data_IF_490539353232
#
_entry.id   IF_490539353232
#
_cell.length_a   1.000
_cell.length_b   1.000
_cell.length_c   1.000
_cell.angle_alpha   90.00
_cell.angle_beta   90.00
_cell.angle_gamma   90.00
#
_symmetry.space_group_name_H-M   'P 1'
#
loop_
_entity.id
_entity.type
_entity.pdbx_description
1 polymer ?
#
# COMPACT_ATOMS: atom_id res chain seq x y z
N UNK A 1 25.66 56.67 -26.69
CA UNK A 1 25.06 55.55 -26.64
C UNK A 1 23.03 55.75 -26.48
N UNK A 2 22.29 55.16 -27.48
CA UNK A 2 20.81 55.44 -27.41
C UNK A 2 19.66 55.70 -25.80
N UNK A 3 19.65 56.66 -25.88
CA UNK A 3 18.62 56.53 -24.25
C UNK A 3 18.04 55.39 -24.29
N UNK A 4 17.20 55.65 -25.24
CA UNK A 4 16.41 53.96 -25.59
C UNK A 4 16.96 52.89 -25.26
N UNK A 5 18.34 52.82 -25.75
CA UNK A 5 19.13 51.04 -25.89
C UNK A 5 19.20 50.80 -23.88
N UNK A 6 19.63 51.87 -23.28
CA UNK A 6 19.45 51.63 -21.61
C UNK A 6 18.20 51.31 -21.07
N UNK A 7 17.07 51.88 -21.52
CA UNK A 7 16.13 51.63 -21.35
C UNK A 7 15.48 49.97 -21.58
N UNK A 8 15.91 49.68 -22.49
CA UNK A 8 15.87 47.90 -23.03
C UNK A 8 16.58 47.72 -22.17
N UNK A 9 18.04 47.78 -22.27
CA UNK A 9 18.43 46.81 -21.29
C UNK A 9 18.31 46.67 -20.13
N UNK A 10 17.63 47.68 -19.30
CA UNK A 10 17.27 47.80 -17.97
C UNK A 10 16.05 47.10 -17.53
N UNK A 11 14.72 46.88 -18.92
CA UNK A 11 13.65 46.12 -18.87
C UNK A 11 14.00 44.56 -19.03
N UNK A 12 15.16 44.63 -19.58
CA UNK A 12 15.33 42.86 -19.53
C UNK A 12 15.88 42.37 -18.63
N UNK A 13 16.86 43.32 -17.79
CA UNK A 13 17.51 42.74 -15.88
C UNK A 13 16.37 42.69 -15.57
N UNK A 14 15.22 43.64 -15.40
CA UNK A 14 14.03 43.83 -14.27
C UNK A 14 13.34 42.29 -14.65
N UNK A 15 13.19 42.13 -15.88
CA UNK A 15 12.14 41.09 -15.87
C UNK A 15 13.23 39.73 -15.85
N UNK A 16 14.04 39.46 -15.77
CA UNK A 16 15.34 38.32 -15.32
C UNK A 16 15.29 38.15 -13.74
N UNK A 17 14.96 39.60 -13.25
CA UNK A 17 15.74 39.09 -11.79
C UNK A 17 14.07 38.94 -11.73
N UNK A 18 12.84 39.56 -11.56
CA UNK A 18 11.67 38.67 -11.58
C UNK A 18 11.40 37.53 -11.89
N UNK A 19 11.77 37.03 -12.39
CA UNK A 19 11.99 35.52 -13.05
C UNK A 19 12.46 34.77 -12.10
N UNK A 20 13.98 34.68 -11.71
CA UNK A 20 14.92 34.28 -10.62
C UNK A 20 13.86 34.66 -9.26
N UNK A 21 13.08 35.98 -8.81
CA UNK A 21 12.25 35.70 -7.86
C UNK A 21 11.00 34.82 -7.50
N UNK A 22 10.63 34.56 -8.72
CA UNK A 22 9.51 33.56 -8.92
C UNK A 22 9.86 32.27 -9.62
N UNK A 23 11.01 31.37 -9.46
CA UNK A 23 11.24 30.43 -9.33
C UNK A 23 10.49 29.54 -8.22
N UNK A 24 9.28 29.17 -8.48
CA UNK A 24 8.74 27.90 -7.50
C UNK A 24 9.69 27.10 -6.84
N UNK A 25 9.84 27.19 -5.35
CA UNK A 25 10.74 26.87 -4.84
C UNK A 25 10.50 25.25 -4.86
N UNK A 26 11.05 24.40 -5.41
CA UNK A 26 10.38 23.10 -5.66
C UNK A 26 10.42 22.91 -4.11
N UNK A 27 8.81 21.89 -4.11
CA UNK A 27 8.34 21.37 -3.04
C UNK A 27 9.75 20.35 -2.32
N UNK A 28 10.16 20.36 -2.25
CA UNK A 28 11.23 19.35 -1.14
C UNK A 28 9.83 18.67 -0.77
N UNK A 29 9.51 17.34 -0.94
CA UNK A 29 8.91 16.68 -0.25
C UNK A 29 9.38 15.96 0.80
N UNK A 30 9.04 16.34 2.45
CA UNK A 30 9.63 16.47 3.24
C UNK A 30 10.21 14.51 2.98
N UNK A 31 11.13 15.00 3.37
CA UNK A 31 11.92 13.45 3.48
C UNK A 31 11.01 12.79 4.69
N UNK A 32 10.67 11.84 4.31
CA UNK A 32 9.54 11.36 5.52
C UNK A 32 10.23 10.58 5.87
N UNK A 33 10.60 10.83 7.54
CA UNK A 33 11.72 9.90 8.26
C UNK A 33 10.39 9.04 9.31
N UNK A 34 10.70 7.59 8.84
CA UNK A 34 10.74 6.62 10.49
C UNK A 34 10.24 7.08 11.40
N UNK A 35 8.75 7.24 11.70
CA UNK A 35 8.41 7.74 13.48
C UNK A 35 8.62 6.87 14.39
N UNK A 36 9.12 7.17 15.29
CA UNK A 36 8.85 6.46 16.75
C UNK A 36 7.36 6.82 16.96
N UNK A 37 7.22 5.82 18.41
CA UNK A 37 5.74 5.92 18.92
C UNK A 37 5.48 7.44 19.52
N UNK A 38 6.92 7.89 20.05
CA UNK A 38 6.65 9.54 21.09
C UNK A 38 6.60 10.38 19.94
N UNK A 39 7.10 10.70 18.82
CA UNK A 39 7.01 11.31 17.58
C UNK A 39 5.62 11.40 17.03
N UNK A 40 4.64 10.08 17.08
CA UNK A 40 3.42 9.92 16.43
C UNK A 40 2.39 11.00 17.69
N UNK A 41 2.87 10.06 19.08
CA UNK A 41 2.56 10.74 20.10
C UNK A 41 2.64 12.41 19.90
N UNK A 42 3.28 13.23 19.91
CA UNK A 42 3.74 14.21 19.96
C UNK A 42 3.46 15.35 18.99
N UNK A 43 2.79 14.80 17.57
CA UNK A 43 2.41 15.09 16.10
C UNK A 43 0.56 15.09 16.23
N UNK A 44 0.26 13.96 17.58
CA UNK A 44 -1.31 14.11 18.02
C UNK A 44 -2.17 13.78 16.30
N UNK A 45 -0.94 12.44 15.61
CA UNK A 45 -1.59 12.32 14.19
C UNK A 45 -0.89 10.87 14.00
N UNK A 46 -1.49 10.04 13.69
CA UNK A 46 -1.77 8.40 12.84
C UNK A 46 -1.72 8.44 11.65
N UNK A 47 -0.37 8.25 10.25
CA UNK A 47 -0.62 8.08 9.54
C UNK A 47 -0.99 6.95 8.71
N UNK A 48 -2.07 6.40 8.15
CA UNK A 48 -2.67 4.90 8.15
C UNK A 48 -2.44 4.22 6.70
N UNK A 49 -2.15 3.86 5.94
CA UNK A 49 -2.26 3.18 4.78
C UNK A 49 -3.39 2.21 4.16
N UNK A 50 -3.99 1.88 3.86
CA UNK A 50 -5.34 0.71 3.93
C UNK A 50 -5.45 0.28 2.07
N UNK A 51 -6.46 -0.65 2.05
CA UNK A 51 -6.61 -0.94 0.44
C UNK A 51 -8.19 -0.23 0.69
N UNK A 52 -8.61 0.08 -0.75
CA UNK A 52 -9.95 0.18 -0.91
C UNK A 52 -10.53 -0.75 -1.54
N UNK A 53 -11.50 -1.59 -0.63
CA UNK A 53 -12.20 -2.48 -0.58
C UNK A 53 -13.45 -2.47 0.11
N UNK A 54 -14.76 -2.93 -0.70
CA UNK A 54 -15.96 -3.43 0.22
C UNK A 54 -15.90 -3.94 1.85
N UNK A 55 -14.67 -4.40 2.07
CA UNK A 55 -14.66 -4.54 3.60
C UNK A 55 -13.42 -3.74 4.44
N UNK A 56 -12.54 -3.08 3.59
CA UNK A 56 -11.19 -2.45 4.26
C UNK A 56 -11.80 -1.14 4.71
N UNK A 57 -11.67 -0.46 3.56
CA UNK A 57 -12.15 1.27 3.62
C UNK A 57 -12.80 0.88 2.15
N UNK A 58 -14.39 1.93 2.17
CA UNK A 58 -15.08 2.01 1.25
C UNK A 58 -15.88 3.15 1.66
N UNK A 59 -16.41 4.43 0.47
CA UNK A 59 -17.27 5.12 -0.05
C UNK A 59 -18.54 4.92 0.09
N UNK A 60 -19.33 5.16 0.74
CA UNK A 60 -20.88 5.27 0.35
C UNK A 60 -21.70 6.33 1.03
N UNK A 61 -22.00 6.56 -0.32
CA UNK A 61 -22.47 8.09 -0.31
C UNK A 61 -21.33 9.11 0.42
N UNK A 62 -21.92 9.92 1.01
CA UNK A 62 -21.19 10.79 1.67
C UNK A 62 -20.60 10.12 3.38
N UNK A 63 -20.28 9.20 3.45
CA UNK A 63 -19.75 8.31 4.65
C UNK A 63 -18.97 6.93 4.20
N UNK A 64 -17.77 7.73 5.20
CA UNK A 64 -16.60 6.61 4.90
C UNK A 64 -17.03 5.70 6.12
N UNK A 65 -17.00 4.27 5.08
CA UNK A 65 -17.08 3.00 6.10
C UNK A 65 -16.06 2.17 5.83
N UNK A 66 -16.04 0.54 6.84
CA UNK A 66 -14.58 -0.18 6.65
C UNK A 66 -14.40 -0.87 7.89
N UNK A 67 -13.82 -2.10 8.07
CA UNK A 67 -13.64 -2.79 9.14
C UNK A 67 -12.05 -2.09 9.62
N UNK A 68 -11.49 -1.81 8.39
CA UNK A 68 -9.87 -1.10 8.76
C UNK A 68 -10.18 0.12 8.92
N UNK A 69 -10.81 0.81 8.59
CA UNK A 69 -11.26 2.23 8.45
C UNK A 69 -11.51 2.54 9.77
N UNK A 70 -12.90 1.75 10.68
CA UNK A 70 -13.35 1.95 11.88
C UNK A 70 -12.00 1.26 13.12
N UNK A 71 -11.70 0.17 12.80
CA UNK A 71 -10.57 -0.24 13.77
C UNK A 71 -9.46 1.03 13.96
N UNK A 72 -9.04 1.83 12.88
CA UNK A 72 -7.94 3.07 13.05
C UNK A 72 -8.67 4.07 13.50
N UNK A 73 -9.54 4.28 13.62
CA UNK A 73 -10.43 5.35 13.79
C UNK A 73 -10.79 5.01 15.90
N UNK A 74 -11.09 3.67 15.97
CA UNK A 74 -10.73 3.33 17.51
C UNK A 74 -9.50 3.45 17.84
N UNK A 75 -8.74 2.78 17.32
CA UNK A 75 -7.16 3.09 17.65
C UNK A 75 -6.90 4.48 18.22
N UNK A 76 -6.90 4.90 17.21
CA UNK A 76 -6.33 6.71 16.87
C UNK A 76 -7.49 7.63 18.36
N UNK A 77 -8.31 7.51 18.59
CA UNK A 77 -9.39 8.03 19.60
C UNK A 77 -8.70 7.40 20.72
N UNK A 78 -8.48 6.12 21.07
CA UNK A 78 -7.92 5.58 22.52
C UNK A 78 -7.13 6.52 22.67
N UNK A 79 -6.14 6.46 21.73
CA UNK A 79 -4.41 7.28 21.87
C UNK A 79 -4.76 8.93 21.90
N UNK A 80 -5.54 9.32 21.53
CA UNK A 80 -5.86 10.76 21.55
C UNK A 80 -5.10 11.35 20.36
N UNK A 81 -5.15 10.31 19.51
CA UNK A 81 -4.63 10.49 18.03
C UNK A 81 -5.82 11.16 16.77
N UNK A 82 -5.15 11.72 16.02
CA UNK A 82 -6.44 11.66 14.73
C UNK A 82 -5.66 11.09 13.71
N UNK A 83 -6.32 9.83 13.13
CA UNK A 83 -6.28 9.14 12.37
C UNK A 83 -6.27 9.62 10.79
N UNK A 84 -5.07 9.57 10.11
CA UNK A 84 -5.23 10.27 8.93
C UNK A 84 -4.41 8.77 7.70
N UNK A 85 -6.23 8.60 7.26
CA UNK A 85 -6.19 6.95 6.45
C UNK A 85 -6.02 7.56 4.84
N UNK A 86 -5.15 6.90 4.67
CA UNK A 86 -4.86 6.98 2.83
C UNK A 86 -5.47 5.51 2.49
N UNK A 87 -6.35 5.57 1.27
CA UNK A 87 -6.84 4.53 0.71
C UNK A 87 -5.22 4.17 -0.54
N UNK A 88 -5.17 3.52 -0.98
CA UNK A 88 -3.97 2.81 -1.85
C UNK A 88 -4.17 1.61 -2.07
N UNK A 89 -4.32 1.61 -3.98
CA UNK A 89 -4.67 -0.06 -4.53
C UNK A 89 -3.62 -0.89 -4.40
N UNK A 90 -2.38 -0.14 -4.52
CA UNK A 90 -1.15 -1.04 -4.89
C UNK A 90 -0.41 -1.37 -3.70
N UNK A 91 -0.33 -2.86 -3.47
CA UNK A 91 0.61 -3.25 -2.54
C UNK A 91 1.47 -2.73 -2.13
N UNK A 92 2.57 -2.73 -3.47
CA UNK A 92 4.00 -2.24 -3.27
C UNK A 92 4.05 -0.69 -2.87
N UNK A 93 2.97 -0.09 -3.45
CA UNK A 93 2.95 1.67 -2.97
C UNK A 93 2.59 1.27 -1.60
N UNK A 94 2.33 0.98 -0.88
CA UNK A 94 1.78 0.51 0.44
C UNK A 94 3.05 0.06 1.45
N UNK A 95 3.46 -0.81 1.02
CA UNK A 95 5.07 -1.13 1.32
C UNK A 95 5.82 -0.26 1.46
N UNK A 96 6.27 0.20 0.17
CA UNK A 96 7.32 1.11 -0.35
C UNK A 96 6.75 2.36 0.98
N UNK A 97 5.63 3.04 0.89
CA UNK A 97 5.23 4.45 2.05
C UNK A 97 5.46 3.84 3.29
N UNK A 98 5.05 2.59 3.87
CA UNK A 98 5.51 2.36 5.20
C UNK A 98 7.04 2.35 5.60
N UNK A 99 7.88 1.55 4.45
CA UNK A 99 9.33 1.51 4.57
C UNK A 99 10.05 2.85 4.53
N UNK A 100 9.14 3.75 3.94
CA UNK A 100 9.77 5.02 3.67
C UNK A 100 9.35 6.21 5.11
N UNK A 101 8.34 5.58 5.63
CA UNK A 101 8.07 6.40 6.59
C UNK A 101 6.86 7.58 6.11
N UNK A 102 6.34 7.11 4.80
CA UNK A 102 5.19 8.26 4.82
C UNK A 102 3.92 7.25 5.73
N UNK A 103 4.25 6.46 6.03
CA UNK A 103 3.01 5.82 7.08
C UNK A 103 3.53 5.09 7.90
N UNK A 104 2.81 5.28 9.19
CA UNK A 104 3.04 4.75 10.74
C UNK A 104 2.65 3.36 10.56
N UNK A 105 1.26 3.31 9.72
CA UNK A 105 0.67 1.77 9.84
C UNK A 105 0.11 1.52 9.06
N UNK A 106 0.34 0.16 8.56
CA UNK A 106 -0.18 -0.42 7.30
C UNK A 106 -1.90 -1.41 7.91
N UNK A 107 -2.53 -1.00 7.42
CA UNK A 107 -4.25 -1.80 8.27
C UNK A 107 -4.52 -2.21 6.66
N UNK A 108 -4.33 -3.82 6.52
CA UNK A 108 -4.29 -4.66 5.73
C UNK A 108 -4.44 -5.73 6.10
N UNK A 109 -5.30 -6.94 5.45
CA UNK A 109 -5.41 -8.20 5.52
C UNK A 109 -4.21 -8.94 5.30
N UNK A 110 -3.07 -8.25 5.60
CA UNK A 110 -1.74 -9.06 5.50
C UNK A 110 -1.10 -10.24 5.78
N UNK A 111 -0.80 -11.51 5.52
CA UNK A 111 -0.49 -12.72 5.59
C UNK A 111 1.00 -12.39 6.98
N UNK A 112 0.85 -13.16 7.94
CA UNK A 112 1.97 -12.84 8.87
C UNK A 112 3.05 -13.96 8.16
N UNK A 113 3.76 -13.96 7.95
CA UNK A 113 4.74 -15.31 6.84
C UNK A 113 6.41 -14.53 7.61
N UNK A 114 7.20 -15.46 7.81
CA UNK A 114 8.81 -15.85 8.46
C UNK A 114 9.64 -14.89 7.37
N UNK A 115 9.21 -14.80 5.99
CA UNK A 115 10.21 -13.88 4.75
C UNK A 115 10.02 -12.43 5.57
N UNK A 116 9.00 -12.18 5.68
CA UNK A 116 8.63 -10.72 6.33
C UNK A 116 8.98 -9.95 7.36
N UNK A 117 8.87 -10.98 8.68
CA UNK A 117 9.37 -10.79 9.98
C UNK A 117 10.27 -9.95 10.40
N UNK A 118 11.81 -9.85 9.16
CA UNK A 118 12.66 -9.15 9.55
C UNK A 118 12.64 -7.58 9.26
N UNK A 119 11.89 -7.17 8.30
CA UNK A 119 11.62 -5.92 7.72
C UNK A 119 10.54 -4.94 8.66
N UNK A 120 9.56 -5.79 9.39
CA UNK A 120 8.49 -5.33 9.78
C UNK A 120 7.92 -5.59 10.92
N UNK A 121 7.12 -4.82 11.88
CA UNK A 121 6.28 -5.08 13.04
C UNK A 121 5.14 -5.54 12.51
N UNK A 122 4.48 -6.62 13.45
CA UNK A 122 3.11 -6.99 13.13
C UNK A 122 2.37 -6.84 14.53
N UNK A 123 1.15 -6.70 14.58
CA UNK A 123 0.35 -6.36 15.67
C UNK A 123 -0.15 -8.05 15.87
N UNK A 124 -0.74 -8.25 17.33
CA UNK A 124 -1.67 -9.25 16.95
C UNK A 124 -2.42 -9.59 16.01
N UNK A 125 -2.69 -10.90 15.97
CA UNK A 125 -3.57 -11.13 14.63
C UNK A 125 -5.00 -10.53 15.07
N UNK A 126 -5.35 -9.46 14.18
CA UNK A 126 -7.00 -9.47 14.64
C UNK A 126 -8.49 -10.11 14.13
N UNK A 127 -7.61 -11.12 12.35
CA UNK A 127 -8.39 -12.15 11.83
C UNK A 127 -7.44 -13.10 11.82
N UNK A 128 -8.34 -14.42 11.75
CA UNK A 128 -7.63 -15.76 11.55
C UNK A 128 -8.68 -15.83 9.56
N UNK A 129 -7.41 -16.05 8.98
CA UNK A 129 -8.29 -16.81 7.60
C UNK A 129 -7.54 -17.57 6.69
N UNK A 130 -8.22 -18.15 5.84
CA UNK A 130 -7.32 -19.04 4.99
C UNK A 130 -7.44 -18.72 3.13
N UNK A 131 -6.92 -19.02 2.65
CA UNK A 131 -6.60 -19.21 1.56
C UNK A 131 -7.43 -20.16 0.53
N UNK A 132 -8.33 -19.43 -0.36
CA UNK A 132 -9.20 -20.41 -1.20
C UNK A 132 -8.51 -20.38 -2.78
N UNK A 133 -8.68 -21.89 -3.01
CA UNK A 133 -8.64 -21.55 -4.66
C UNK A 133 -10.19 -21.19 -5.20
N UNK A 134 -10.21 -20.15 -6.29
CA UNK A 134 -11.39 -19.66 -6.91
C UNK A 134 -10.87 -20.52 -8.01
N UNK A 135 -12.05 -21.54 -8.46
CA UNK A 135 -12.02 -22.26 -10.06
C UNK A 135 -13.54 -21.81 -10.42
N UNK A 136 -13.76 -22.60 -11.96
CA UNK A 136 -15.31 -22.62 -12.81
C UNK A 136 -15.40 -23.98 -11.98
N UNK A 137 -16.94 -23.89 -11.45
CA UNK A 137 -17.71 -25.08 -11.53
C UNK A 137 -17.28 -26.15 -12.11
N UNK A 138 -17.16 -27.03 -11.21
CA UNK A 138 -16.84 -28.82 -12.44
C UNK A 138 -18.71 -28.73 -13.02
N UNK A 139 -17.99 -29.59 -14.60
CA UNK A 139 -19.78 -29.69 -15.10
C UNK A 139 -20.18 -30.67 -14.64
N UNK A 140 -19.25 -32.39 -14.13
CA UNK A 140 -19.82 -33.33 -14.34
C UNK A 140 -18.52 -33.88 -13.37
N UNK A 141 -18.86 -35.27 -13.02
CA UNK A 141 -17.37 -35.79 -11.96
C UNK A 141 -16.08 -36.22 -12.86
N UNK A 142 -16.38 -36.22 -14.03
CA UNK A 142 -14.55 -36.81 -14.73
C UNK A 142 -14.37 -35.71 -14.97
N UNK A 143 -14.86 -34.48 -14.93
CA UNK A 143 -14.06 -32.69 -15.46
C UNK A 143 -13.10 -32.95 -14.99
N UNK A 144 -11.73 -33.47 -15.59
CA UNK A 144 -10.19 -33.24 -15.53
C UNK A 144 -9.74 -31.82 -15.35
N UNK A 145 -10.38 -30.48 -15.63
CA UNK A 145 -10.17 -29.23 -15.26
C UNK A 145 -10.11 -29.21 -14.02
N UNK A 146 -10.98 -29.52 -13.39
CA UNK A 146 -11.87 -29.16 -12.07
C UNK A 146 -10.64 -29.46 -10.62
N UNK A 147 -10.21 -29.01 -10.00
CA UNK A 147 -9.04 -29.21 -8.77
C UNK A 147 -9.76 -29.55 -7.60
N UNK A 148 -9.75 -31.07 -7.15
CA UNK A 148 -9.84 -31.15 -5.80
C UNK A 148 -9.39 -31.45 -4.95
N UNK A 149 -7.90 -31.72 -5.20
CA UNK A 149 -6.84 -31.64 -4.45
C UNK A 149 -5.80 -30.95 -4.45
N UNK A 150 -4.83 -30.19 -3.14
CA UNK A 150 -3.50 -29.57 -3.66
C UNK A 150 -2.81 -29.94 -4.31
N UNK A 151 -2.37 -31.75 -4.75
CA UNK A 151 -1.80 -32.16 -5.36
C UNK A 151 -2.12 -32.40 -7.07
N UNK A 152 -3.32 -32.18 -7.51
CA UNK A 152 -3.65 -31.67 -8.54
C UNK A 152 -3.16 -30.24 -9.41
N UNK A 153 -3.05 -29.42 -8.32
CA UNK A 153 -1.95 -28.14 -8.41
C UNK A 153 -0.61 -28.05 -9.55
N UNK A 154 -0.42 -29.71 -9.37
CA UNK A 154 1.12 -29.81 -10.17
C UNK A 154 0.65 -29.74 -11.99
N UNK A 155 1.64 -29.02 -12.21
CA UNK A 155 1.77 -28.86 -14.14
C UNK A 155 0.41 -27.58 -13.96
N UNK A 156 -0.37 -27.29 -13.34
CA UNK A 156 -1.51 -26.37 -13.52
C UNK A 156 -0.78 -24.71 -13.56
N UNK A 157 -1.48 -23.46 -13.51
CA UNK A 157 -1.20 -22.07 -13.62
C UNK A 157 -2.66 -22.09 -12.78
N UNK A 158 -1.69 -21.14 -11.98
CA UNK A 158 -2.71 -20.20 -11.01
C UNK A 158 -2.34 -18.49 -11.09
N UNK A 159 -3.27 -18.19 -11.42
CA UNK A 159 -3.49 -16.63 -11.58
C UNK A 159 -3.75 -15.84 -9.96
N UNK A 160 -2.56 -14.88 -9.95
CA UNK A 160 -2.47 -14.48 -8.57
C UNK A 160 -2.61 -12.94 -8.38
N UNK A 161 -2.31 -12.00 -7.44
CA UNK A 161 -1.82 -10.65 -7.60
C UNK A 161 -0.46 -10.83 -7.51
N UNK A 162 -0.32 -9.84 -8.43
CA UNK A 162 1.50 -9.40 -8.06
C UNK A 162 1.65 -9.03 -7.07
N UNK A 163 2.78 -9.65 -6.29
CA UNK A 163 3.48 -9.37 -4.93
C UNK A 163 2.08 -9.58 -3.60
N UNK A 164 1.66 -10.82 -4.15
CA UNK A 164 0.56 -11.06 -2.88
C UNK A 164 1.19 -12.22 -2.35
N UNK A 165 1.31 -12.52 -0.84
CA UNK A 165 1.53 -13.70 -0.12
C UNK A 165 1.18 -14.54 -0.64
N UNK A 166 -0.10 -14.80 -1.19
CA UNK A 166 -0.15 -16.29 -2.06
C UNK A 166 0.76 -16.69 -3.35
N UNK A 167 1.62 -15.75 -3.77
CA UNK A 167 2.65 -16.22 -4.61
C UNK A 167 3.79 -17.16 -3.90
N UNK A 168 4.54 -16.95 -2.52
CA UNK A 168 5.02 -17.35 -1.46
C UNK A 168 4.20 -18.55 -1.46
N UNK A 169 2.95 -18.84 -0.82
CA UNK A 169 2.68 -20.24 -0.80
C UNK A 169 2.75 -21.30 -1.71
N UNK A 170 2.00 -20.62 -3.05
CA UNK A 170 2.23 -21.27 -4.68
C UNK A 170 3.92 -21.90 -4.38
N UNK A 171 4.95 -21.10 -4.27
CA UNK A 171 5.93 -21.58 -4.20
C UNK A 171 6.79 -22.42 -3.26
N UNK A 172 6.01 -22.54 -1.98
CA UNK A 172 6.25 -23.52 -1.15
C UNK A 172 5.43 -24.70 -1.34
N UNK A 173 4.57 -24.25 -1.67
CA UNK A 173 3.28 -25.84 -2.21
C UNK A 173 3.83 -26.44 -3.34
N UNK A 174 4.65 -25.77 -4.34
CA UNK A 174 5.17 -26.69 -5.51
C UNK A 174 6.34 -27.14 -4.70
N UNK A 175 7.11 -26.95 -4.12
CA UNK A 175 8.37 -27.76 -3.34
C UNK A 175 7.73 -29.10 -2.49
N UNK A 176 6.52 -28.71 -1.85
CA UNK A 176 6.12 -29.62 -0.90
C UNK A 176 5.21 -30.74 -1.72
N UNK A 177 4.86 -30.76 -3.30
CA UNK A 177 4.02 -31.50 -3.53
C UNK A 177 5.43 -32.29 -4.68
N UNK A 178 6.59 -31.35 -4.63
CA UNK A 178 7.75 -31.63 -5.91
C UNK A 178 7.80 -31.98 -6.74
N UNK A 179 6.54 -30.84 -7.66
CA UNK A 179 6.14 -30.47 -8.39
C UNK A 179 6.09 -28.99 -9.03
N UNK A 180 6.18 -28.45 -10.52
CA UNK A 180 5.83 -27.18 -10.90
C UNK A 180 4.76 -26.51 -10.28
N UNK A 181 3.89 -25.51 -9.95
CA UNK A 181 2.93 -24.77 -9.84
C UNK A 181 3.50 -23.92 -11.08
N UNK A 182 2.57 -23.45 -12.01
CA UNK A 182 3.33 -21.98 -12.74
C UNK A 182 2.55 -20.92 -11.89
N UNK A 183 3.25 -19.40 -11.70
CA UNK A 183 2.37 -18.80 -10.96
C UNK A 183 2.23 -17.22 -12.15
#
# INVERSE_FOLDING_TARGET
>A
MNKYLKYGIMGVIAVALSALLFTPKGQETPVSSLRGYEEIIQSCTLRAVTEYNSFSYFVEGDTIDGLHYELLQAFAKEKGLVAEITPEMSIEKRMEGLQNGNFDILANNVLVSSDRTDSMLYTHPILLSRQLLIQRKAQDESDSIHISSLLELANKTVHVVEGSPSVYRLQHLSNEIGDTIYI
#
